data_IF_148314399869
#
_entry.id   IF_148314399869
#
_cell.length_a   1.000
_cell.length_b   1.000
_cell.length_c   1.000
_cell.angle_alpha   90.00
_cell.angle_beta   90.00
_cell.angle_gamma   90.00
#
_symmetry.space_group_name_H-M   'P 1'
#
loop_
_entity.id
_entity.type
_entity.pdbx_description
1 polymer ?
#
# COMPACT_ATOMS: atom_id res chain seq x y z
N UNK A 1 -3.29 -3.40 -7.30
CA UNK A 1 -2.20 -4.01 -6.95
C UNK A 1 -0.58 -2.92 -6.81
N UNK A 2 -0.09 -3.32 -5.60
CA UNK A 2 1.00 -2.38 -5.18
C UNK A 2 1.96 -3.45 -5.49
N UNK A 3 3.16 -3.00 -6.11
CA UNK A 3 4.13 -3.69 -6.17
C UNK A 3 5.62 -2.94 -6.42
N UNK A 4 6.44 -3.74 -5.33
CA UNK A 4 7.68 -3.20 -5.18
C UNK A 4 8.31 -3.17 -6.42
N UNK A 5 9.42 -2.22 -6.63
CA UNK A 5 10.44 -1.58 -7.58
C UNK A 5 11.55 -2.71 -7.75
N UNK A 6 11.65 -3.78 -6.82
CA UNK A 6 12.60 -5.14 -6.95
C UNK A 6 11.99 -6.30 -7.51
N UNK A 7 10.90 -6.48 -7.95
CA UNK A 7 9.95 -7.28 -8.24
C UNK A 7 9.33 -6.70 -9.73
N UNK A 8 9.81 -5.90 -10.38
CA UNK A 8 9.29 -4.98 -11.64
C UNK A 8 9.86 -5.88 -12.81
N UNK A 9 9.63 -6.24 -13.78
CA UNK A 9 9.21 -7.33 -14.55
C UNK A 9 8.35 -7.43 -15.74
N UNK A 10 9.20 -7.55 -17.33
CA UNK A 10 8.25 -7.66 -18.00
C UNK A 10 6.79 -8.51 -17.95
N UNK A 11 7.61 -10.27 -18.09
CA UNK A 11 6.64 -11.09 -17.53
C UNK A 11 5.54 -11.02 -16.45
N UNK A 12 5.97 -10.33 -15.18
CA UNK A 12 4.85 -10.44 -14.07
C UNK A 12 4.04 -8.94 -14.58
N UNK A 13 4.47 -8.05 -15.22
CA UNK A 13 3.80 -7.20 -16.07
C UNK A 13 2.47 -7.66 -16.84
N UNK A 14 3.02 -8.41 -18.11
CA UNK A 14 1.94 -9.46 -18.89
C UNK A 14 1.23 -9.99 -18.29
N UNK A 15 1.26 -11.10 -17.28
CA UNK A 15 0.83 -11.99 -16.21
C UNK A 15 -0.33 -10.92 -15.61
N UNK A 16 0.15 -9.95 -15.13
CA UNK A 16 -1.08 -9.27 -14.27
C UNK A 16 -2.23 -8.59 -15.09
N UNK A 17 -1.88 -8.05 -16.71
CA UNK A 17 -2.55 -7.89 -17.81
C UNK A 17 -3.61 -9.05 -17.96
N UNK A 18 -3.13 -10.78 -17.67
CA UNK A 18 -4.18 -11.41 -18.06
C UNK A 18 -4.62 -11.93 -17.28
N UNK A 19 -4.62 -10.78 -16.08
CA UNK A 19 -5.81 -11.15 -14.59
C UNK A 19 -6.90 -10.17 -15.13
N UNK A 20 -6.86 -9.76 -16.39
CA UNK A 20 -7.62 -8.82 -16.87
C UNK A 20 -9.05 -9.10 -17.52
N UNK A 21 -10.31 -8.71 -17.16
CA UNK A 21 -11.39 -10.02 -17.46
C UNK A 21 -12.13 -8.93 -17.99
N UNK A 22 -13.41 -9.38 -18.36
CA UNK A 22 -14.86 -8.60 -18.81
C UNK A 22 -15.34 -7.79 -17.31
N UNK A 23 -15.32 -8.59 -16.11
CA UNK A 23 -15.78 -8.38 -15.10
C UNK A 23 -14.75 -8.21 -14.16
N UNK A 24 -13.27 -8.20 -14.33
CA UNK A 24 -12.44 -7.86 -13.60
C UNK A 24 -11.51 -6.94 -13.83
N UNK A 25 -10.85 -5.92 -13.47
CA UNK A 25 -9.56 -5.22 -14.42
C UNK A 25 -8.73 -5.16 -13.12
N UNK A 26 -7.31 -5.71 -13.62
CA UNK A 26 -6.24 -5.33 -12.66
C UNK A 26 -5.66 -4.64 -13.06
N UNK A 27 -5.39 -3.76 -11.65
CA UNK A 27 -4.59 -2.37 -11.79
C UNK A 27 -3.46 -2.34 -11.17
N UNK A 28 -2.24 -1.71 -11.29
CA UNK A 28 -1.03 -1.67 -10.63
C UNK A 28 -0.34 -0.54 -10.62
N UNK A 29 0.51 -0.98 -9.57
CA UNK A 29 1.12 0.79 -9.29
C UNK A 29 2.49 0.20 -8.68
N UNK A 30 3.85 0.66 -9.41
CA UNK A 30 5.07 0.01 -8.75
C UNK A 30 5.97 0.87 -8.94
N UNK A 31 7.20 0.52 -8.25
CA UNK A 31 8.70 1.05 -8.10
C UNK A 31 9.18 1.37 -10.10
N UNK A 32 9.57 2.43 -10.39
CA UNK A 32 10.62 2.54 -11.76
C UNK A 32 12.00 2.97 -11.35
N UNK A 33 12.79 2.14 -11.91
CA UNK A 33 14.02 2.36 -11.64
C UNK A 33 14.55 3.09 -12.96
N UNK A 34 15.10 4.59 -11.78
CA UNK A 34 15.08 5.48 -12.70
C UNK A 34 16.93 5.74 -13.52
N UNK A 35 16.81 5.44 -14.82
CA UNK A 35 17.94 5.65 -15.77
C UNK A 35 18.08 7.15 -16.40
N UNK A 36 19.34 7.37 -17.02
CA UNK A 36 19.69 8.43 -17.64
C UNK A 36 18.44 9.26 -18.48
N UNK A 37 17.88 8.14 -19.40
CA UNK A 37 16.51 8.68 -20.30
C UNK A 37 15.59 9.13 -19.85
N UNK A 38 15.05 8.39 -17.89
CA UNK A 38 14.48 9.05 -17.27
C UNK A 38 14.37 10.44 -16.90
N UNK A 39 15.98 10.33 -16.24
CA UNK A 39 16.33 11.91 -15.73
C UNK A 39 16.40 12.71 -16.89
N UNK A 40 16.15 12.59 -18.27
CA UNK A 40 16.30 13.68 -19.52
C UNK A 40 15.00 13.86 -19.94
N UNK A 41 13.85 13.14 -19.72
CA UNK A 41 12.68 13.04 -19.69
C UNK A 41 11.91 14.15 -18.48
N UNK A 42 12.34 14.05 -17.24
CA UNK A 42 12.18 15.05 -16.05
C UNK A 42 12.52 16.60 -16.90
N UNK A 43 14.01 16.32 -17.15
CA UNK A 43 14.21 17.90 -16.98
C UNK A 43 14.07 18.83 -18.39
N UNK A 44 12.88 17.86 -19.13
CA UNK A 44 12.26 18.63 -19.88
C UNK A 44 10.82 18.79 -19.36
N UNK A 45 10.49 18.55 -18.59
CA UNK A 45 9.14 19.13 -17.91
C UNK A 45 9.14 20.27 -17.10
N UNK A 46 8.47 21.41 -17.79
CA UNK A 46 8.07 22.67 -17.81
C UNK A 46 7.28 22.57 -16.02
N UNK A 47 8.42 23.69 -15.63
CA UNK A 47 7.93 24.28 -13.46
C UNK A 47 6.49 23.96 -13.13
N UNK A 48 5.36 24.58 -14.55
CA UNK A 48 3.61 24.48 -14.14
C UNK A 48 3.49 23.24 -13.96
N UNK A 49 3.79 21.94 -14.69
CA UNK A 49 3.48 20.65 -14.43
C UNK A 49 3.44 20.03 -13.52
N UNK A 50 4.45 20.71 -12.39
CA UNK A 50 4.54 20.03 -11.29
C UNK A 50 3.63 20.15 -10.04
N UNK A 51 2.43 19.39 -9.26
CA UNK A 51 1.55 20.15 -8.76
C UNK A 51 2.23 19.01 -7.42
N UNK A 52 1.20 19.70 -6.19
CA UNK A 52 1.80 19.51 -4.92
C UNK A 52 1.31 17.85 -4.98
N UNK A 53 2.53 16.79 -4.29
CA UNK A 53 1.97 15.71 -3.78
C UNK A 53 1.48 15.65 -2.73
N UNK A 54 0.40 14.60 -2.10
CA UNK A 54 -0.55 14.75 -1.15
C UNK A 54 -0.16 13.57 0.10
N UNK A 55 -0.39 14.07 1.34
CA UNK A 55 -0.23 12.52 2.17
C UNK A 55 -1.44 11.73 1.81
N UNK A 56 -1.44 10.92 2.83
CA UNK A 56 -2.05 9.49 2.49
C UNK A 56 -3.60 10.06 3.70
N UNK A 57 -4.07 11.49 3.93
CA UNK A 57 -4.81 12.09 4.74
C UNK A 57 -5.29 12.85 3.80
N UNK A 58 -4.66 13.35 2.01
CA UNK A 58 -5.04 14.09 1.53
C UNK A 58 -4.43 15.88 1.79
N UNK A 59 -3.59 15.79 2.56
CA UNK A 59 -2.65 16.67 2.49
C UNK A 59 -1.82 17.66 1.95
N UNK A 60 -1.31 18.45 2.12
CA UNK A 60 -0.31 18.69 1.12
C UNK A 60 0.92 18.52 1.92
N UNK A 61 1.62 17.08 0.95
CA UNK A 61 2.94 16.99 1.54
C UNK A 61 4.05 18.17 1.49
N UNK A 62 3.54 18.71 2.77
CA UNK A 62 5.47 20.26 2.88
C UNK A 62 6.31 19.36 3.96
N UNK A 63 7.47 20.31 3.90
CA UNK A 63 8.27 19.87 5.22
C UNK A 63 8.64 21.59 5.47
N UNK A 64 9.36 21.46 6.16
CA UNK A 64 10.56 22.77 6.70
C UNK A 64 11.61 22.53 6.02
N UNK A 65 12.45 23.08 4.95
CA UNK A 65 13.42 23.27 5.03
C UNK A 65 14.50 23.86 5.31
N UNK A 66 15.68 24.17 5.13
CA UNK A 66 16.70 24.12 6.08
C UNK A 66 16.79 25.75 6.69
N UNK A 67 16.30 26.68 5.80
CA UNK A 67 15.91 28.21 5.54
C UNK A 67 14.99 28.38 6.83
N UNK A 68 13.84 27.63 7.03
CA UNK A 68 12.76 27.22 7.29
C UNK A 68 11.17 27.60 6.73
N UNK A 69 11.88 28.00 5.50
CA UNK A 69 10.55 27.51 4.85
C UNK A 69 9.71 26.36 4.37
N UNK A 70 8.35 26.96 4.82
CA UNK A 70 7.82 25.58 3.82
C UNK A 70 8.03 24.98 2.34
N UNK A 71 8.24 23.75 2.21
CA UNK A 71 8.62 23.36 0.61
C UNK A 71 7.35 21.95 0.40
N UNK A 72 6.30 22.02 -0.20
CA UNK A 72 5.97 20.86 -0.60
C UNK A 72 6.72 20.49 -1.44
N UNK A 73 6.63 18.84 -1.45
CA UNK A 73 7.31 17.38 -2.44
C UNK A 73 5.98 18.03 -3.71
N UNK A 74 6.46 17.37 -4.92
CA UNK A 74 5.43 17.26 -5.95
C UNK A 74 5.60 16.06 -7.07
N UNK A 75 4.60 16.10 -7.55
CA UNK A 75 4.72 15.33 -8.75
C UNK A 75 4.15 15.93 -10.09
N UNK A 76 4.68 14.89 -11.10
CA UNK A 76 4.48 15.39 -12.63
C UNK A 76 4.11 13.84 -13.48
N UNK A 77 3.59 14.02 -14.74
CA UNK A 77 3.07 13.13 -15.40
C UNK A 77 4.35 13.16 -16.26
N UNK A 78 5.21 11.83 -16.60
CA UNK A 78 5.86 11.88 -17.40
C UNK A 78 5.51 11.12 -19.04
N UNK A 79 4.30 10.56 -18.61
CA UNK A 79 3.69 10.20 -20.11
C UNK A 79 3.88 10.74 -21.28
N UNK A 80 4.42 10.30 -22.07
CA UNK A 80 4.25 11.34 -23.47
C UNK A 80 5.65 11.69 -23.64
N UNK A 81 6.48 12.21 -22.66
CA UNK A 81 7.61 12.80 -22.33
C UNK A 81 9.18 12.07 -22.81
N UNK A 82 8.56 10.69 -22.16
CA UNK A 82 9.18 9.45 -21.84
C UNK A 82 9.15 8.49 -22.58
N UNK A 83 9.47 8.08 -23.56
CA UNK A 83 9.06 7.02 -24.60
C UNK A 83 8.89 5.63 -24.06
N UNK A 84 7.83 4.94 -24.02
CA UNK A 84 7.39 3.66 -23.85
C UNK A 84 7.18 2.62 -24.41
N UNK A 85 7.81 2.48 -25.42
CA UNK A 85 8.19 1.94 -26.42
C UNK A 85 8.55 0.31 -25.96
N UNK A 86 7.96 -0.72 -26.11
CA UNK A 86 8.15 -1.86 -25.66
C UNK A 86 7.84 -2.19 -24.14
N UNK A 87 6.49 -1.28 -23.56
CA UNK A 87 5.78 -1.37 -22.53
C UNK A 87 4.25 -1.64 -22.68
N UNK A 88 4.20 -2.48 -21.71
CA UNK A 88 2.48 -2.82 -22.04
C UNK A 88 1.56 -1.12 -22.16
N UNK A 89 0.44 -1.65 -23.25
CA UNK A 89 -0.26 -0.16 -23.19
C UNK A 89 -1.31 0.25 -21.85
N UNK A 90 -1.37 1.44 -21.97
CA UNK A 90 -1.93 1.96 -21.10
C UNK A 90 -0.98 2.44 -19.92
N UNK A 91 0.40 2.02 -19.69
CA UNK A 91 1.45 2.53 -19.09
C UNK A 91 1.47 3.91 -19.10
N UNK A 92 1.48 4.47 -17.88
CA UNK A 92 1.89 5.64 -16.89
C UNK A 92 2.82 5.70 -16.39
N UNK A 93 3.80 6.74 -16.05
CA UNK A 93 4.93 7.18 -15.37
C UNK A 93 4.92 8.59 -14.72
N UNK A 94 4.89 8.18 -13.27
CA UNK A 94 5.02 9.54 -12.59
C UNK A 94 5.93 9.94 -11.69
N UNK A 95 6.47 11.06 -12.36
CA UNK A 95 7.48 11.58 -11.18
C UNK A 95 7.20 12.39 -9.84
N UNK A 96 8.09 11.88 -8.82
CA UNK A 96 7.83 12.72 -8.03
C UNK A 96 9.28 13.31 -7.19
N UNK A 97 9.21 14.57 -6.99
CA UNK A 97 10.47 15.38 -6.72
C UNK A 97 10.17 15.53 -4.58
N UNK A 98 11.38 15.07 -4.05
CA UNK A 98 11.05 15.26 -2.58
C UNK A 98 12.76 16.07 -2.48
N UNK A 99 12.57 17.08 -1.55
CA UNK A 99 14.03 17.76 -0.99
C UNK A 99 14.42 16.60 -0.19
N UNK A 100 15.93 16.51 -0.70
CA UNK A 100 16.54 15.52 -0.10
C UNK A 100 16.90 15.95 1.65
N UNK A 101 17.15 14.34 2.62
CA UNK A 101 17.67 14.67 3.27
C UNK A 101 18.78 14.31 3.85
N UNK A 102 19.87 15.17 4.89
CA UNK A 102 21.20 15.53 5.11
C UNK A 102 21.68 13.85 4.77
N UNK A 103 20.51 13.01 5.33
CA UNK A 103 21.71 11.58 4.78
C UNK A 103 21.17 11.06 3.66
N UNK A 104 20.61 11.49 3.16
CA UNK A 104 20.63 10.97 1.57
C UNK A 104 21.56 11.78 0.45
N UNK A 105 21.79 12.74 0.78
CA UNK A 105 22.53 13.92 0.15
C UNK A 105 23.85 13.61 -0.29
N UNK A 106 24.41 12.48 -0.02
CA UNK A 106 25.74 11.55 -0.19
C UNK A 106 25.14 11.05 -1.25
N UNK A 107 24.03 10.26 -1.49
CA UNK A 107 23.83 9.05 -2.44
C UNK A 107 22.82 9.68 -3.55
N UNK A 108 23.09 11.10 -4.10
CA UNK A 108 22.45 12.02 -4.97
C UNK A 108 23.10 11.77 -6.39
N UNK A 109 22.26 11.49 -7.70
CA UNK A 109 23.06 11.32 -9.16
C UNK A 109 23.40 12.97 -9.09
N UNK A 110 24.19 12.79 -10.03
CA UNK A 110 24.75 14.16 -10.85
C UNK A 110 23.58 14.90 -11.01
N UNK A 111 22.42 14.68 -11.54
CA UNK A 111 21.24 15.19 -11.90
C UNK A 111 20.34 15.25 -10.82
N UNK A 112 20.50 15.14 -9.84
CA UNK A 112 19.65 15.53 -8.09
C UNK A 112 20.26 16.37 -7.66
N UNK A 113 21.87 16.27 -7.93
CA UNK A 113 22.44 17.62 -7.16
C UNK A 113 22.34 18.76 -8.12
N UNK A 114 22.61 18.84 -9.23
CA UNK A 114 21.79 20.05 -10.02
C UNK A 114 20.80 20.60 -9.75
N UNK A 115 19.86 19.75 -9.60
CA UNK A 115 18.02 20.08 -9.62
C UNK A 115 18.78 20.84 -8.08
N UNK A 116 18.51 20.02 -7.18
CA UNK A 116 18.61 20.22 -5.64
C UNK A 116 17.06 19.24 -5.24
N UNK A 117 17.20 18.26 -5.93
CA UNK A 117 15.91 17.43 -5.86
C UNK A 117 16.19 15.96 -5.84
N UNK A 118 15.42 15.51 -5.07
CA UNK A 118 15.57 13.80 -5.31
C UNK A 118 14.35 13.16 -5.82
N UNK A 119 14.43 12.49 -6.58
CA UNK A 119 13.47 12.05 -7.76
C UNK A 119 12.97 10.16 -6.99
N UNK A 120 11.81 10.17 -7.50
CA UNK A 120 11.61 8.74 -7.78
C UNK A 120 10.12 8.52 -8.74
N UNK A 121 10.26 7.65 -9.54
CA UNK A 121 9.05 7.35 -10.51
C UNK A 121 8.40 6.47 -10.07
N UNK A 122 6.88 6.17 -10.22
CA UNK A 122 6.18 5.71 -9.76
C UNK A 122 5.15 5.35 -11.69
N UNK A 123 5.51 3.76 -12.02
CA UNK A 123 4.71 3.26 -13.40
C UNK A 123 3.56 2.54 -12.32
N UNK A 124 2.31 3.34 -13.33
CA UNK A 124 1.31 2.43 -13.31
C UNK A 124 0.26 2.15 -14.53
N UNK A 125 -0.58 1.17 -14.66
CA UNK A 125 -1.62 1.39 -15.50
C UNK A 125 -3.39 2.03 -15.10
N UNK A 126 -3.66 2.70 -14.05
CA UNK A 126 -4.70 4.00 -13.81
C UNK A 126 -4.97 4.85 -14.79
N UNK A 127 -6.04 4.73 -15.25
CA UNK A 127 -6.41 5.63 -16.60
C UNK A 127 -6.65 7.05 -16.27
N UNK A 128 -5.55 7.97 -16.95
CA UNK A 128 -5.46 9.47 -16.67
C UNK A 128 -7.23 9.78 -16.43
N UNK A 129 -7.74 10.02 -17.17
CA UNK A 129 -9.10 10.18 -17.64
C UNK A 129 -10.01 10.02 -16.35
N UNK A 130 -10.24 9.02 -16.22
CA UNK A 130 -11.51 8.11 -15.70
C UNK A 130 -11.03 7.44 -14.38
N UNK A 131 -9.58 7.04 -14.13
CA UNK A 131 -9.01 6.51 -12.71
C UNK A 131 -9.81 5.20 -12.48
N UNK A 132 -10.14 5.06 -11.37
CA UNK A 132 -10.34 3.57 -10.57
C UNK A 132 -12.44 3.87 -10.56
N UNK A 133 -12.94 2.99 -10.57
CA UNK A 133 -14.50 2.97 -10.97
C UNK A 133 -14.98 3.61 -8.94
N UNK A 134 -15.76 4.23 -9.12
CA UNK A 134 -15.53 4.85 -7.72
C UNK A 134 -15.17 5.59 -7.10
N UNK A 135 -14.00 6.15 -7.44
CA UNK A 135 -12.76 6.95 -6.52
C UNK A 135 -12.55 8.03 -7.22
N UNK A 136 -13.37 9.01 -7.21
CA UNK A 136 -12.74 10.51 -7.74
C UNK A 136 -11.14 10.74 -7.63
N UNK A 137 -11.02 11.26 -8.77
CA UNK A 137 -9.39 12.06 -8.46
C UNK A 137 -8.43 11.06 -8.72
N UNK A 138 -8.50 9.72 -8.83
CA UNK A 138 -7.91 8.38 -8.78
C UNK A 138 -6.47 8.32 -10.39
N UNK A 139 -7.13 8.79 -11.41
CA UNK A 139 -6.21 9.40 -12.56
C UNK A 139 -5.64 10.54 -12.30
N UNK A 140 -5.38 10.99 -11.12
CA UNK A 140 -3.98 12.02 -11.22
C UNK A 140 -3.10 11.56 -10.31
N UNK A 141 -1.94 12.06 -10.68
CA UNK A 141 -0.58 11.67 -10.21
C UNK A 141 -0.06 11.73 -9.01
N UNK A 142 -0.73 12.45 -8.29
CA UNK A 142 -0.74 12.94 -6.76
C UNK A 142 -1.71 11.68 -6.01
N UNK A 143 -2.89 10.86 -6.94
CA UNK A 143 -3.13 9.57 -6.23
C UNK A 143 -2.14 8.10 -6.17
N UNK A 144 -1.57 8.56 -7.49
CA UNK A 144 -0.77 7.36 -7.79
C UNK A 144 0.94 7.38 -7.21
N UNK A 145 1.27 8.48 -6.45
CA UNK A 145 1.94 8.69 -5.45
C UNK A 145 1.70 8.29 -3.95
N UNK A 146 0.87 8.29 -3.65
CA UNK A 146 0.21 8.57 -2.48
C UNK A 146 0.26 7.05 -2.33
N UNK A 147 -0.97 6.35 -3.23
CA UNK A 147 -1.23 5.06 -3.21
C UNK A 147 0.30 4.18 -2.97
N UNK A 148 1.48 4.28 -3.99
CA UNK A 148 3.03 3.61 -4.12
C UNK A 148 3.13 4.09 -2.73
N UNK A 149 3.18 5.08 -2.36
CA UNK A 149 3.70 5.47 -0.68
C UNK A 149 3.11 4.49 0.25
N UNK A 150 2.40 4.43 0.53
CA UNK A 150 1.90 3.47 1.27
C UNK A 150 2.36 2.01 1.48
N UNK A 151 2.98 1.51 0.22
CA UNK A 151 3.50 0.37 0.45
C UNK A 151 4.81 0.05 1.68
N UNK A 152 5.02 1.33 1.92
CA UNK A 152 5.71 1.22 3.43
C UNK A 152 4.90 0.21 4.41
N UNK A 153 3.73 0.37 4.33
CA UNK A 153 3.27 -0.54 5.02
C UNK A 153 3.15 -1.55 5.34
N UNK A 154 3.07 -2.21 3.67
CA UNK A 154 3.18 -3.70 3.25
C UNK A 154 4.77 -4.33 3.76
N UNK A 155 6.03 -3.60 3.80
CA UNK A 155 6.70 -4.37 4.34
C UNK A 155 6.89 -4.57 5.89
N UNK A 156 5.96 -3.64 6.67
CA UNK A 156 6.16 -3.86 8.03
C UNK A 156 5.20 -4.92 8.39
N UNK A 157 3.77 -5.49 7.56
CA UNK A 157 2.93 -6.44 7.54
C UNK A 157 3.53 -7.18 7.26
N UNK A 158 5.05 -7.23 6.14
CA UNK A 158 5.27 -8.33 5.68
C UNK A 158 6.31 -9.42 6.30
N UNK A 159 7.04 -8.15 7.20
CA UNK A 159 7.77 -8.37 9.20
C UNK A 159 7.05 -9.30 9.84
N UNK A 160 5.88 -8.83 10.14
CA UNK A 160 4.72 -9.25 10.80
C UNK A 160 4.46 -11.15 10.41
N UNK A 161 4.16 -10.86 9.48
CA UNK A 161 4.08 -12.23 8.91
C UNK A 161 4.74 -12.99 8.80
N UNK A 162 5.86 -12.48 8.57
CA UNK A 162 7.10 -13.46 9.00
C UNK A 162 7.24 -13.71 10.42
N UNK A 163 7.06 -12.68 11.31
CA UNK A 163 7.65 -13.05 12.98
C UNK A 163 6.47 -14.44 13.41
N UNK A 164 5.70 -14.06 12.40
CA UNK A 164 3.97 -15.31 13.46
C UNK A 164 3.65 -16.29 12.39
N UNK A 165 4.78 -16.44 11.20
CA UNK A 165 4.44 -17.86 10.58
C UNK A 165 5.20 -18.53 9.56
N UNK A 166 5.47 -17.03 8.34
CA UNK A 166 5.83 -17.47 7.30
C UNK A 166 7.22 -17.67 7.78
N UNK A 167 8.19 -17.30 8.50
CA UNK A 167 9.67 -17.71 9.08
C UNK A 167 9.65 -19.38 9.43
N UNK A 168 8.72 -19.64 9.86
CA UNK A 168 8.00 -21.17 10.35
C UNK A 168 7.73 -22.36 9.94
N UNK A 169 8.43 -22.44 9.21
CA UNK A 169 8.26 -23.33 7.78
C UNK A 169 8.22 -24.89 8.83
N UNK A 170 7.06 -25.71 8.99
CA UNK A 170 6.72 -26.60 9.65
C UNK A 170 7.58 -28.40 9.46
N UNK A 171 7.79 -28.27 7.96
CA UNK A 171 8.43 -29.67 7.16
C UNK A 171 9.39 -29.16 6.64
N UNK A 172 10.14 -30.43 6.04
CA UNK A 172 11.02 -30.78 5.14
C UNK A 172 9.93 -30.86 3.96
N UNK A 173 8.82 -31.08 3.74
CA UNK A 173 8.01 -31.41 2.13
C UNK A 173 7.63 -30.14 1.96
N UNK A 174 7.91 -29.48 0.63
CA UNK A 174 7.42 -28.14 -0.39
C UNK A 174 6.07 -28.21 -0.33
N UNK A 175 5.38 -29.57 -0.54
CA UNK A 175 4.13 -29.25 -0.44
C UNK A 175 3.52 -28.82 0.65
N UNK A 176 3.94 -29.37 2.04
CA UNK A 176 3.19 -28.96 3.00
C UNK A 176 3.30 -27.72 3.29
N UNK A 177 4.65 -27.03 3.22
CA UNK A 177 5.25 -25.80 3.30
C UNK A 177 4.46 -24.81 2.19
N UNK A 178 3.83 -25.25 1.25
CA UNK A 178 3.03 -24.45 0.28
C UNK A 178 1.58 -24.65 0.99
N UNK A 179 0.88 -25.62 1.55
CA UNK A 179 -0.19 -25.65 2.05
C UNK A 179 0.26 -24.31 3.82
N UNK A 180 0.97 -24.49 4.23
CA UNK A 180 1.72 -23.54 5.51
C UNK A 180 1.70 -22.03 5.01
N UNK A 181 2.37 -21.54 3.90
CA UNK A 181 2.22 -20.24 3.55
C UNK A 181 0.57 -19.61 2.96
N UNK A 182 -0.25 -20.81 2.46
CA UNK A 182 -1.62 -20.22 2.15
C UNK A 182 -1.98 -20.12 3.43
N UNK A 183 -2.19 -20.66 4.97
CA UNK A 183 -2.70 -20.67 5.72
C UNK A 183 -1.94 -19.55 6.28
N UNK A 184 -0.83 -19.15 6.41
CA UNK A 184 -0.17 -18.25 6.79
C UNK A 184 -0.42 -16.59 6.30
N UNK A 185 -0.71 -16.77 4.89
CA UNK A 185 -1.81 -15.21 4.53
C UNK A 185 -3.06 -15.44 4.78
N UNK A 186 -3.58 -16.35 4.62
CA UNK A 186 -5.04 -16.39 5.27
C UNK A 186 -5.12 -15.51 6.64
N UNK A 187 -4.48 -16.22 7.72
CA UNK A 187 -4.18 -15.37 8.93
C UNK A 187 -3.76 -13.93 8.93
N UNK A 188 -3.13 -13.98 7.81
CA UNK A 188 -2.93 -12.14 7.80
C UNK A 188 -3.70 -11.17 6.99
N UNK A 189 -4.93 -11.77 6.23
CA UNK A 189 -5.86 -11.66 5.36
C UNK A 189 -6.73 -11.45 6.75
N UNK A 190 -7.25 -11.96 7.49
CA UNK A 190 -8.20 -11.98 8.76
C UNK A 190 -7.50 -11.31 9.54
N UNK A 191 -6.48 -10.87 10.08
CA UNK A 191 -5.45 -10.19 10.93
C UNK A 191 -6.26 -8.05 10.73
N UNK A 192 -5.77 -8.28 9.17
CA UNK A 192 -6.37 -7.15 9.22
C UNK A 192 -7.58 -6.56 8.21
N UNK A 193 -8.30 -7.43 7.75
CA UNK A 193 -9.81 -7.51 8.25
C UNK A 193 -10.57 -6.95 9.47
N UNK A 194 -10.18 -7.88 10.64
CA UNK A 194 -10.46 -7.74 11.92
C UNK A 194 -10.12 -6.08 12.22
N UNK A 195 -8.94 -5.96 11.71
CA UNK A 195 -8.59 -4.47 12.22
C UNK A 195 -9.39 -3.40 11.55
N UNK A 196 -9.32 -3.54 10.34
CA UNK A 196 -10.07 -2.13 9.43
C UNK A 196 -11.61 -2.09 9.81
N UNK A 197 -12.03 -3.70 9.44
CA UNK A 197 -13.74 -3.52 10.45
C UNK A 197 -14.18 -2.98 12.00
N UNK A 198 -12.54 -4.05 12.65
CA UNK A 198 -13.50 -4.00 14.15
C UNK A 198 -13.10 -3.06 15.05
N UNK A 199 -11.64 -2.40 14.51
CA UNK A 199 -10.66 -1.89 15.96
C UNK A 199 -10.40 -0.59 15.19
N UNK A 200 -11.11 -0.38 14.29
CA UNK A 200 -10.66 1.15 13.19
C UNK A 200 -10.75 2.12 14.72
N UNK A 201 -11.79 2.37 15.73
CA UNK A 201 -12.24 3.31 16.56
C UNK A 201 -10.85 3.18 17.84
N UNK A 202 -9.95 1.76 17.82
CA UNK A 202 -9.17 1.46 18.85
C UNK A 202 -7.85 1.57 18.54
N UNK A 203 -6.86 3.11 18.62
CA UNK A 203 -5.92 3.26 18.14
C UNK A 203 -4.54 2.52 18.51
N UNK A 204 -4.88 1.91 19.94
CA UNK A 204 -3.76 1.20 20.34
C UNK A 204 -3.70 -0.34 19.64
N UNK A 205 -4.98 -1.11 19.41
CA UNK A 205 -5.16 -2.13 18.67
C UNK A 205 -5.22 -2.15 17.32
N UNK A 206 -5.35 -1.18 16.94
CA UNK A 206 -5.35 -0.86 15.52
C UNK A 206 -3.75 -1.18 14.80
N UNK A 207 -3.10 -0.02 15.75
CA UNK A 207 -1.39 -0.48 15.48
C UNK A 207 -0.65 -1.01 15.98
N UNK A 208 -1.42 -2.28 16.94
CA UNK A 208 -0.78 -3.36 17.51
C UNK A 208 0.21 -4.02 16.73
N UNK A 209 1.35 -4.96 17.20
CA UNK A 209 2.08 -5.73 16.53
C UNK A 209 1.17 -7.14 16.74
N UNK A 210 1.45 -7.70 15.79
CA UNK A 210 0.34 -9.23 16.02
C UNK A 210 0.78 -9.98 17.12
N UNK A 211 1.45 -9.71 17.74
CA UNK A 211 1.82 -10.79 19.02
C UNK A 211 1.51 -10.00 20.05
N UNK A 212 0.78 -8.99 20.54
CA UNK A 212 0.42 -8.05 21.29
C UNK A 212 -1.46 -8.26 20.98
N UNK A 213 -2.16 -8.52 19.85
CA UNK A 213 -3.27 -8.51 19.41
C UNK A 213 -3.61 -9.79 19.82
N UNK A 214 -2.61 -10.99 19.45
CA UNK A 214 -2.49 -12.38 19.75
C UNK A 214 -2.97 -12.40 21.07
N UNK A 215 -1.86 -11.85 22.12
CA UNK A 215 -1.87 -11.89 23.85
C UNK A 215 -3.64 -11.16 24.14
N UNK A 216 -3.83 -10.25 23.44
CA UNK A 216 -4.95 -9.27 23.97
C UNK A 216 -6.32 -10.49 23.96
N UNK A 217 -6.60 -10.26 22.86
CA UNK A 217 -7.55 -10.48 21.74
C UNK A 217 -7.89 -12.00 21.08
N UNK A 218 -6.62 -12.10 20.29
CA UNK A 218 -7.03 -13.83 19.54
C UNK A 218 -7.38 -15.11 20.43
N UNK A 219 -6.59 -14.98 21.42
CA UNK A 219 -6.61 -15.85 22.53
C UNK A 219 -7.91 -15.85 22.98
N UNK A 220 -8.92 -15.09 23.10
CA UNK A 220 -10.12 -15.23 23.73
C UNK A 220 -11.01 -16.13 23.71
N UNK A 221 -11.70 -17.05 24.23
CA UNK A 221 -12.54 -17.58 23.84
C UNK A 221 -14.19 -17.30 23.25
N UNK A 222 -14.53 -17.65 22.15
CA UNK A 222 -15.80 -16.91 22.18
C UNK A 222 -16.30 -18.17 21.42
N UNK A 223 -17.54 -17.44 21.40
CA UNK A 223 -18.47 -18.49 20.09
C UNK A 223 -19.66 -17.44 19.56
N UNK A 224 -19.73 -17.45 17.91
CA UNK A 224 -20.64 -16.84 17.78
C UNK A 224 -21.81 -17.81 17.21
N UNK A 225 -23.16 -17.18 17.97
CA UNK A 225 -24.72 -18.09 17.94
C UNK A 225 -25.52 -16.85 16.72
N UNK A 226 -26.45 -17.35 16.50
CA UNK A 226 -27.21 -17.21 15.32
C UNK A 226 -28.68 -17.13 16.29
N UNK A 227 -29.14 -16.25 16.36
CA UNK A 227 -30.80 -16.49 16.70
C UNK A 227 -31.81 -15.56 16.47
N UNK A 228 -33.20 -15.94 15.68
CA UNK A 228 -34.07 -15.01 15.10
C UNK A 228 -33.23 -13.69 14.19
N UNK A 229 -32.61 -13.98 13.68
CA UNK A 229 -31.70 -13.46 12.42
C UNK A 229 -30.54 -12.30 12.96
N UNK A 230 -30.45 -12.61 14.43
CA UNK A 230 -29.68 -11.75 14.87
C UNK A 230 -28.56 -12.46 15.38
N UNK A 231 -26.75 -11.85 14.97
CA UNK A 231 -26.07 -12.71 15.37
C UNK A 231 -25.19 -12.05 17.04
N UNK A 232 -25.16 -13.05 17.84
CA UNK A 232 -24.02 -12.76 19.18
C UNK A 232 -23.38 -13.67 19.56
N UNK A 233 -21.85 -12.62 19.54
CA UNK A 233 -20.43 -13.01 19.88
C UNK A 233 -20.53 -13.34 21.29
N UNK A 234 -20.43 -14.47 21.87
CA UNK A 234 -20.46 -14.94 23.12
C UNK A 234 -19.00 -14.74 23.52
N UNK A 235 -18.54 -13.77 24.54
CA UNK A 235 -17.25 -13.57 25.07
C UNK A 235 -17.38 -14.04 26.63
N UNK A 236 -15.83 -15.20 26.87
CA UNK A 236 -15.68 -15.18 28.32
C UNK A 236 -15.60 -14.11 29.05
N UNK A 237 -16.43 -13.61 29.85
CA UNK A 237 -16.54 -12.62 30.80
C UNK A 237 -15.63 -12.30 31.99
N UNK A 238 -14.72 -12.90 31.83
CA UNK A 238 -13.31 -13.67 32.81
C UNK A 238 -12.00 -13.27 32.39
N UNK A 239 -12.14 -13.03 30.87
CA UNK A 239 -10.83 -12.73 30.03
C UNK A 239 -11.25 -11.54 29.19
N UNK A 240 -12.73 -11.42 29.25
CA UNK A 240 -12.67 -10.02 28.00
C UNK A 240 -12.34 -8.58 28.78
N UNK A 241 -11.59 -8.42 28.10
CA UNK A 241 -11.23 -6.94 28.42
C UNK A 241 -12.10 -5.54 27.56
N UNK A 242 -11.89 -4.40 28.10
CA UNK A 242 -13.50 -3.50 27.64
C UNK A 242 -12.91 -3.53 25.74
N UNK A 243 -12.12 -3.80 25.13
CA UNK A 243 -11.81 -3.58 23.64
C UNK A 243 -12.77 -4.85 23.44
N UNK A 244 -12.88 -5.94 23.70
CA UNK A 244 -13.57 -6.86 23.60
C UNK A 244 -15.11 -7.08 23.35
N UNK A 245 -15.60 -6.31 23.85
CA UNK A 245 -17.18 -5.74 23.54
C UNK A 245 -17.53 -5.14 22.72
N UNK A 246 -17.02 -4.38 22.39
CA UNK A 246 -16.59 -3.48 21.28
C UNK A 246 -16.54 -4.32 19.67
N UNK A 247 -15.34 -5.05 20.11
CA UNK A 247 -15.23 -6.26 18.83
C UNK A 247 -16.64 -6.76 18.51
N UNK A 248 -17.57 -7.60 19.81
CA UNK A 248 -18.75 -8.28 19.20
C UNK A 248 -19.52 -7.30 19.16
N UNK A 249 -19.74 -6.16 19.02
CA UNK A 249 -21.14 -5.23 18.75
C UNK A 249 -20.86 -5.14 16.99
N UNK A 250 -19.19 -4.89 16.57
CA UNK A 250 -18.61 -4.56 15.53
C UNK A 250 -19.13 -5.80 14.28
N UNK A 251 -18.69 -7.12 15.09
CA UNK A 251 -18.60 -8.52 14.08
C UNK A 251 -20.12 -8.68 14.17
N UNK A 252 -21.00 -8.47 14.66
CA UNK A 252 -22.48 -8.77 14.73
C UNK A 252 -23.12 -8.00 13.83
N UNK A 253 -22.37 -6.46 13.36
CA UNK A 253 -23.19 -6.00 12.65
C UNK A 253 -22.70 -5.58 10.83
N UNK A 254 -21.95 -6.85 10.69
CA UNK A 254 -21.57 -6.82 9.62
C UNK A 254 -22.16 -7.41 8.86
N UNK A 255 -22.63 -6.92 7.74
CA UNK A 255 -23.64 -7.50 6.75
C UNK A 255 -23.34 -9.65 6.31
N UNK A 256 -24.30 -10.39 6.44
CA UNK A 256 -24.63 -11.21 5.91
C UNK A 256 -23.89 -11.47 4.70
N UNK A 257 -22.74 -12.48 4.32
CA UNK A 257 -21.88 -12.80 2.64
C UNK A 257 -23.26 -13.08 2.26
N UNK A 258 -23.29 -12.34 0.60
CA UNK A 258 -24.07 -12.40 -0.17
C UNK A 258 -23.48 -13.79 -0.87
#
# INVERSE_FOLDING_TARGET
MRIDGAAFSHGLLDHLQTLTTSRRRARRVTGWAIHTADEEAIARLPERVWTPALRQDGEVHEIKGVDGAWVSYQVAELTGVRGLTGWPEGMRLIARRVKPSRRGVKKLTTFEKHTGWRYQIVATNIPAHHGLSGVPGSGQGWFADALYRDHAEVEDRAKAAKRVGLALLPSKSSQLNAAWVLAATLAADLDAWTRLLLLHDEPELAAAETETIRMKLYHLPARLTTHARRRTLHLDRHLALGHSHRLAAGATQLPAPT
#
